data_IF_863969683005
#
_entry.id   IF_863969683005
#
_cell.length_a   1.000
_cell.length_b   1.000
_cell.length_c   1.000
_cell.angle_alpha   90.00
_cell.angle_beta   90.00
_cell.angle_gamma   90.00
#
_symmetry.space_group_name_H-M   'P 1'
#
loop_
_entity.id
_entity.type
_entity.pdbx_description
1 polymer ?
2 non-polymer ?
3 non-polymer ?
4 non-polymer ?
5 water ?
#
# COMPACT_ATOMS: atom_id res chain seq x y z
N UNK A 1 -17.01 1.87 5.33
CA UNK A 1 -16.81 0.94 6.47
C UNK A 1 -15.61 1.26 7.36
N UNK A 2 -14.61 0.37 7.39
CA UNK A 2 -13.73 0.35 8.57
C UNK A 2 -12.70 1.48 8.63
N UNK A 3 -12.27 1.79 9.85
CA UNK A 3 -11.11 2.67 10.10
C UNK A 3 -10.47 2.15 11.35
N UNK A 4 -9.16 2.35 11.50
CA UNK A 4 -8.46 1.87 12.69
C UNK A 4 -8.95 2.79 13.79
N UNK A 5 -9.11 2.26 14.98
CA UNK A 5 -9.70 2.99 16.09
C UNK A 5 -8.64 3.30 17.16
N UNK A 6 -7.40 3.46 16.67
CA UNK A 6 -6.15 3.63 17.45
C UNK A 6 -5.21 4.50 16.70
N UNK A 7 -4.21 5.05 17.38
CA UNK A 7 -3.25 5.92 16.69
C UNK A 7 -1.93 5.21 16.31
N UNK A 8 -1.47 4.27 17.13
CA UNK A 8 -0.25 3.52 16.80
C UNK A 8 -0.58 2.26 15.99
N UNK A 9 -0.08 2.22 14.77
CA UNK A 9 -0.28 1.10 13.84
C UNK A 9 1.11 0.47 13.52
N UNK A 10 1.16 -0.86 13.33
CA UNK A 10 2.41 -1.59 13.10
C UNK A 10 2.25 -2.27 11.76
N UNK A 11 3.36 -2.37 11.02
CA UNK A 11 3.40 -3.24 9.86
C UNK A 11 4.54 -4.23 9.92
N UNK A 12 4.35 -5.34 9.21
CA UNK A 12 5.38 -6.37 9.08
C UNK A 12 5.51 -6.71 7.61
N UNK A 13 6.75 -6.84 7.15
CA UNK A 13 6.94 -7.39 5.82
C UNK A 13 7.08 -8.94 5.84
N UNK A 14 6.05 -9.64 5.36
CA UNK A 14 6.06 -11.09 5.21
C UNK A 14 7.30 -11.68 4.49
N UNK A 15 7.61 -11.15 3.30
CA UNK A 15 8.78 -11.60 2.52
C UNK A 15 9.08 -10.52 1.50
N UNK A 16 10.17 -10.68 0.77
CA UNK A 16 10.64 -9.67 -0.13
C UNK A 16 10.62 -10.19 -1.55
N UNK A 17 10.03 -9.39 -2.45
CA UNK A 17 10.20 -9.58 -3.88
C UNK A 17 11.69 -9.73 -4.22
N UNK A 18 12.03 -10.77 -5.02
CA UNK A 18 13.44 -10.82 -5.52
C UNK A 18 13.81 -9.71 -6.56
N UNK A 19 12.81 -8.96 -7.01
CA UNK A 19 12.91 -7.93 -8.02
C UNK A 19 13.79 -6.77 -7.55
N UNK A 20 13.91 -6.62 -6.24
CA UNK A 20 14.57 -5.44 -5.66
C UNK A 20 15.62 -5.74 -4.61
N UNK A 21 16.48 -4.76 -4.33
CA UNK A 21 17.36 -4.83 -3.14
C UNK A 21 16.47 -4.81 -1.90
N UNK A 22 16.85 -5.60 -0.89
CA UNK A 22 16.10 -5.59 0.41
C UNK A 22 15.78 -4.21 1.02
N UNK A 23 16.85 -3.44 1.24
CA UNK A 23 16.82 -2.09 1.81
C UNK A 23 15.83 -1.20 1.02
N UNK A 24 15.80 -1.39 -0.29
CA UNK A 24 14.91 -0.64 -1.21
C UNK A 24 13.42 -1.02 -1.05
N UNK A 25 13.14 -2.30 -0.76
CA UNK A 25 11.78 -2.65 -0.28
C UNK A 25 11.42 -1.95 1.03
N UNK A 26 12.32 -2.02 2.00
CA UNK A 26 12.06 -1.44 3.30
C UNK A 26 11.71 0.01 3.17
N UNK A 27 12.53 0.73 2.40
CA UNK A 27 12.46 2.17 2.20
C UNK A 27 11.22 2.61 1.45
N UNK A 28 10.92 1.92 0.35
CA UNK A 28 9.68 2.13 -0.40
C UNK A 28 8.40 1.99 0.40
N UNK A 29 8.29 0.93 1.21
CA UNK A 29 7.09 0.76 2.08
C UNK A 29 7.01 1.81 3.22
N UNK A 30 8.17 2.08 3.82
CA UNK A 30 8.36 3.16 4.82
C UNK A 30 7.96 4.50 4.27
N UNK A 31 8.57 4.93 3.16
CA UNK A 31 8.13 6.16 2.49
C UNK A 31 6.60 6.13 2.26
N UNK A 32 6.05 4.99 1.88
CA UNK A 32 4.62 4.94 1.55
C UNK A 32 3.70 5.08 2.84
N UNK A 33 4.14 4.57 3.99
CA UNK A 33 3.42 4.81 5.23
C UNK A 33 3.56 6.32 5.65
N UNK A 34 4.65 7.00 5.22
CA UNK A 34 4.97 8.37 5.67
C UNK A 34 4.02 9.33 4.96
N UNK A 35 3.69 9.01 3.70
CA UNK A 35 2.68 9.72 2.92
C UNK A 35 1.36 9.96 3.67
N UNK A 36 0.80 8.90 4.26
CA UNK A 36 -0.45 8.99 5.00
C UNK A 36 -0.31 9.56 6.42
N UNK A 37 0.74 9.17 7.16
CA UNK A 37 0.99 9.74 8.52
C UNK A 37 1.22 11.25 8.45
N UNK A 38 1.74 11.77 7.31
CA UNK A 38 1.95 13.20 7.04
C UNK A 38 0.63 13.91 7.13
N UNK A 39 -0.45 13.20 6.88
CA UNK A 39 -1.73 13.95 6.80
C UNK A 39 -2.79 13.40 7.79
N UNK A 40 -2.37 12.48 8.65
CA UNK A 40 -3.27 11.92 9.68
C UNK A 40 -2.68 11.96 11.12
N UNK A 41 -3.46 11.59 12.15
CA UNK A 41 -2.74 11.47 13.40
C UNK A 41 -1.94 10.15 13.56
N UNK A 42 -1.98 9.25 12.58
CA UNK A 42 -1.38 7.92 12.74
C UNK A 42 0.15 7.92 12.79
N UNK A 43 0.68 6.91 13.50
CA UNK A 43 2.12 6.59 13.54
C UNK A 43 2.33 5.16 13.11
N UNK A 44 3.31 4.90 12.22
CA UNK A 44 3.49 3.55 11.63
C UNK A 44 4.88 2.95 12.00
N UNK A 45 4.93 1.77 12.66
CA UNK A 45 6.22 1.12 12.99
C UNK A 45 6.30 -0.31 12.45
N UNK A 46 7.48 -0.60 11.91
CA UNK A 46 7.83 -1.87 11.31
C UNK A 46 8.28 -2.74 12.50
N UNK A 47 7.58 -3.85 12.68
CA UNK A 47 7.98 -4.84 13.63
C UNK A 47 8.38 -6.00 12.72
N UNK A 48 9.26 -6.86 13.21
CA UNK A 48 9.81 -7.96 12.44
C UNK A 48 9.35 -9.34 12.90
N UNK A 49 8.50 -9.39 13.91
CA UNK A 49 7.92 -10.68 14.24
C UNK A 49 6.54 -10.51 14.90
N UNK A 50 5.76 -11.59 14.88
CA UNK A 50 4.41 -11.57 15.44
C UNK A 50 3.36 -10.91 14.56
N UNK A 51 2.22 -10.62 15.18
CA UNK A 51 1.05 -10.04 14.51
C UNK A 51 1.13 -8.50 14.39
N UNK A 52 1.40 -8.05 13.17
CA UNK A 52 1.21 -6.65 12.84
C UNK A 52 -0.28 -6.41 12.51
N UNK A 53 -0.61 -5.13 12.38
CA UNK A 53 -1.91 -4.74 11.94
C UNK A 53 -1.93 -4.91 10.44
N UNK A 54 -0.93 -4.32 9.78
CA UNK A 54 -0.81 -4.41 8.33
C UNK A 54 0.32 -5.40 7.96
N UNK A 55 -0.05 -6.52 7.36
CA UNK A 55 0.93 -7.46 6.79
C UNK A 55 1.04 -7.22 5.29
N UNK A 56 2.31 -7.07 4.92
CA UNK A 56 2.75 -6.77 3.56
C UNK A 56 3.29 -8.08 2.97
N UNK A 57 2.73 -8.46 1.82
CA UNK A 57 2.93 -9.82 1.25
C UNK A 57 3.30 -9.73 -0.23
N UNK A 58 4.34 -10.43 -0.62
CA UNK A 58 4.53 -10.64 -2.04
C UNK A 58 4.06 -12.06 -2.46
N UNK A 59 3.24 -12.14 -3.50
CA UNK A 59 2.60 -13.41 -3.88
C UNK A 59 2.09 -13.37 -5.34
N UNK A 60 2.00 -14.55 -5.96
CA UNK A 60 1.50 -14.68 -7.34
C UNK A 60 0.34 -15.69 -7.37
N UNK A 61 -0.57 -15.50 -8.34
CA UNK A 61 -1.66 -16.45 -8.60
C UNK A 61 -2.63 -16.55 -7.42
N UNK A 62 -3.02 -17.79 -7.08
CA UNK A 62 -3.81 -18.10 -5.88
C UNK A 62 -2.86 -18.07 -4.67
N UNK A 63 -3.12 -17.10 -3.79
CA UNK A 63 -2.28 -16.88 -2.65
C UNK A 63 -3.13 -16.90 -1.40
N UNK A 64 -4.38 -17.34 -1.50
CA UNK A 64 -5.06 -17.90 -0.33
C UNK A 64 -5.98 -17.02 0.46
N UNK A 65 -6.22 -15.88 -0.03
CA UNK A 65 -7.48 -15.18 0.14
C UNK A 65 -8.42 -15.45 -1.04
N UNK A 66 -9.36 -14.70 -1.29
CA UNK A 66 -10.18 -14.84 -2.52
C UNK A 66 -9.73 -13.98 -3.71
N UNK A 67 -8.66 -13.22 -3.54
CA UNK A 67 -8.39 -12.28 -4.62
C UNK A 67 -7.16 -12.70 -5.42
N UNK A 68 -7.36 -13.82 -6.19
CA UNK A 68 -6.29 -14.42 -7.00
C UNK A 68 -5.60 -13.43 -7.97
N UNK A 69 -4.27 -13.46 -7.98
CA UNK A 69 -3.57 -12.60 -8.91
C UNK A 69 -3.58 -13.22 -10.32
N UNK A 70 -3.39 -12.36 -11.31
CA UNK A 70 -3.67 -12.66 -12.72
C UNK A 70 -2.45 -12.75 -13.67
N UNK A 71 -1.25 -12.87 -13.10
CA UNK A 71 0.00 -12.85 -13.84
C UNK A 71 0.49 -11.43 -14.05
N UNK A 72 1.44 -11.24 -14.96
CA UNK A 72 2.01 -9.91 -15.20
C UNK A 72 0.98 -8.95 -15.87
N UNK A 73 0.91 -7.70 -15.41
CA UNK A 73 -0.13 -6.72 -15.83
C UNK A 73 -1.48 -6.96 -15.13
N UNK A 74 -2.57 -6.38 -15.62
CA UNK A 74 -3.81 -6.49 -14.87
C UNK A 74 -3.66 -5.92 -13.46
N UNK A 75 -4.24 -6.65 -12.50
CA UNK A 75 -4.24 -6.33 -11.06
C UNK A 75 -2.80 -6.44 -10.57
N UNK A 76 -2.28 -5.30 -10.14
CA UNK A 76 -0.95 -5.10 -9.69
C UNK A 76 -0.77 -5.51 -8.23
N UNK A 77 -1.81 -5.27 -7.41
CA UNK A 77 -1.80 -5.41 -5.95
C UNK A 77 -3.22 -5.22 -5.38
N UNK A 78 -3.47 -5.70 -4.14
CA UNK A 78 -4.75 -5.46 -3.46
C UNK A 78 -4.58 -5.55 -1.93
N UNK A 79 -5.52 -4.99 -1.21
CA UNK A 79 -5.37 -4.82 0.21
C UNK A 79 -6.74 -4.86 0.87
N UNK A 80 -6.78 -5.11 2.17
CA UNK A 80 -8.07 -5.25 2.85
C UNK A 80 -8.28 -4.01 3.67
N UNK A 81 -9.53 -3.54 3.81
CA UNK A 81 -9.71 -2.40 4.68
C UNK A 81 -9.56 -2.70 6.18
N UNK A 82 -9.53 -1.65 7.02
CA UNK A 82 -9.20 -2.01 8.44
C UNK A 82 -10.09 -3.12 9.00
N UNK A 83 -9.64 -3.67 10.12
CA UNK A 83 -10.26 -4.83 10.74
C UNK A 83 -9.28 -5.85 11.28
N UNK A 84 -9.80 -6.90 11.89
CA UNK A 84 -8.92 -7.92 12.51
C UNK A 84 -8.35 -8.88 11.45
N UNK A 85 -7.41 -9.73 11.85
CA UNK A 85 -6.89 -10.79 10.99
C UNK A 85 -6.26 -10.25 9.72
N UNK A 86 -6.89 -10.59 8.59
CA UNK A 86 -6.43 -10.13 7.28
C UNK A 86 -6.76 -8.66 6.98
N UNK A 87 -7.66 -8.05 7.78
CA UNK A 87 -7.99 -6.64 7.58
C UNK A 87 -6.72 -5.83 7.64
N UNK A 88 -6.53 -4.96 6.67
CA UNK A 88 -5.33 -4.14 6.63
C UNK A 88 -4.24 -4.67 5.74
N UNK A 89 -4.26 -5.95 5.40
CA UNK A 89 -3.10 -6.56 4.78
C UNK A 89 -3.04 -6.09 3.35
N UNK A 90 -1.83 -5.99 2.81
CA UNK A 90 -1.62 -5.43 1.48
C UNK A 90 -0.66 -6.38 0.76
N UNK A 91 -1.09 -6.76 -0.45
CA UNK A 91 -0.57 -7.93 -1.15
C UNK A 91 -0.18 -7.40 -2.51
N UNK A 92 1.04 -7.72 -2.92
CA UNK A 92 1.63 -7.29 -4.20
C UNK A 92 1.94 -8.49 -5.08
N UNK A 93 1.49 -8.38 -6.33
CA UNK A 93 1.66 -9.43 -7.36
C UNK A 93 3.16 -9.57 -7.71
N UNK A 94 3.73 -10.67 -7.28
CA UNK A 94 5.08 -11.04 -7.59
C UNK A 94 5.28 -11.24 -9.07
N UNK A 95 4.21 -11.50 -9.84
CA UNK A 95 4.30 -11.48 -11.35
C UNK A 95 4.56 -10.08 -11.98
N UNK A 96 4.42 -9.03 -11.19
CA UNK A 96 4.88 -7.74 -11.66
C UNK A 96 6.38 -7.70 -11.42
N UNK A 97 7.07 -6.84 -12.15
CA UNK A 97 8.45 -6.47 -11.79
C UNK A 97 8.41 -5.16 -11.02
N UNK A 98 8.61 -5.29 -9.70
CA UNK A 98 8.69 -4.19 -8.74
C UNK A 98 9.99 -3.35 -8.84
N UNK A 99 9.87 -2.01 -8.86
CA UNK A 99 11.09 -1.17 -8.89
C UNK A 99 11.06 0.04 -7.95
N UNK A 100 12.27 0.57 -7.71
CA UNK A 100 12.46 1.92 -7.16
C UNK A 100 12.26 3.10 -8.16
N UNK A 101 11.89 2.82 -9.40
CA UNK A 101 11.92 3.85 -10.44
C UNK A 101 10.77 3.81 -11.45
N UNK A 102 10.96 4.44 -12.60
CA UNK A 102 9.93 4.50 -13.63
C UNK A 102 9.65 3.15 -14.34
N UNK A 103 10.65 2.27 -14.26
CA UNK A 103 10.61 0.94 -14.88
C UNK A 103 9.67 -0.04 -14.20
N UNK A 104 9.25 -1.08 -14.93
CA UNK A 104 8.34 -2.09 -14.37
C UNK A 104 7.21 -1.37 -13.62
N UNK A 105 6.94 -1.82 -12.39
CA UNK A 105 5.96 -1.21 -11.53
C UNK A 105 6.64 -0.63 -10.27
N UNK A 106 6.59 0.70 -10.17
CA UNK A 106 7.04 1.41 -8.99
C UNK A 106 6.35 0.98 -7.70
N UNK A 107 7.15 0.38 -6.81
CA UNK A 107 6.55 -0.18 -5.58
C UNK A 107 6.04 0.85 -4.60
N UNK A 108 6.75 1.97 -4.48
CA UNK A 108 6.40 3.05 -3.61
C UNK A 108 5.00 3.55 -3.94
N UNK A 109 4.82 3.97 -5.19
CA UNK A 109 3.54 4.50 -5.70
C UNK A 109 2.43 3.51 -5.50
N UNK A 110 2.69 2.23 -5.83
CA UNK A 110 1.69 1.17 -5.58
C UNK A 110 1.37 1.01 -4.09
N UNK A 111 2.39 0.97 -3.25
CA UNK A 111 2.17 0.82 -1.79
C UNK A 111 1.40 1.96 -1.19
N UNK A 112 1.56 3.17 -1.71
CA UNK A 112 0.80 4.31 -1.25
C UNK A 112 -0.68 4.02 -1.52
N UNK A 113 -1.01 3.53 -2.72
CA UNK A 113 -2.41 3.26 -3.11
C UNK A 113 -3.08 2.19 -2.29
N UNK A 114 -2.33 1.10 -2.04
CA UNK A 114 -2.72 -0.02 -1.15
C UNK A 114 -2.88 0.31 0.34
N UNK A 115 -1.88 0.98 0.91
CA UNK A 115 -2.04 1.58 2.26
C UNK A 115 -3.27 2.47 2.35
N UNK A 116 -3.63 3.17 1.27
CA UNK A 116 -4.90 3.97 1.34
C UNK A 116 -6.05 2.98 1.62
N UNK A 117 -6.01 1.84 0.92
CA UNK A 117 -7.00 0.78 1.08
C UNK A 117 -6.89 0.18 2.50
N UNK A 118 -5.63 -0.13 2.96
CA UNK A 118 -5.38 -0.64 4.33
C UNK A 118 -5.95 0.30 5.42
N UNK A 119 -6.13 1.56 5.04
CA UNK A 119 -6.51 2.63 5.96
C UNK A 119 -8.05 2.89 5.95
N UNK A 120 -8.76 2.29 4.99
CA UNK A 120 -10.20 2.55 4.85
C UNK A 120 -10.62 3.36 3.64
N UNK A 121 -9.68 3.81 2.80
CA UNK A 121 -10.10 4.45 1.53
C UNK A 121 -10.45 3.51 0.36
N UNK A 122 -11.36 4.01 -0.48
CA UNK A 122 -11.78 3.31 -1.65
C UNK A 122 -11.10 4.09 -2.76
N UNK A 123 -11.57 3.85 -3.97
CA UNK A 123 -11.04 4.51 -5.13
C UNK A 123 -11.64 5.88 -5.40
N UNK A 124 -10.86 6.70 -6.08
CA UNK A 124 -11.31 8.02 -6.46
C UNK A 124 -11.55 7.99 -7.96
N UNK A 125 -12.49 8.80 -8.40
CA UNK A 125 -12.70 8.97 -9.81
C UNK A 125 -11.81 10.07 -10.45
N UNK A 126 -11.06 10.84 -9.63
CA UNK A 126 -9.97 11.73 -10.09
C UNK A 126 -8.78 10.91 -10.65
N UNK A 127 -8.43 11.12 -11.95
CA UNK A 127 -7.17 10.56 -12.52
C UNK A 127 -5.87 11.12 -11.91
N UNK A 128 -6.00 12.16 -11.10
CA UNK A 128 -4.87 12.81 -10.43
C UNK A 128 -4.59 12.27 -9.04
N UNK A 129 -5.57 11.56 -8.50
CA UNK A 129 -5.45 10.99 -7.18
C UNK A 129 -4.68 9.69 -7.27
N UNK A 130 -3.85 9.44 -6.25
CA UNK A 130 -3.16 8.16 -6.09
C UNK A 130 -4.14 6.92 -5.90
N UNK A 131 -5.31 7.13 -5.28
CA UNK A 131 -6.45 6.22 -5.19
C UNK A 131 -7.33 6.03 -6.47
N UNK A 132 -7.04 6.76 -7.54
CA UNK A 132 -7.65 6.48 -8.85
C UNK A 132 -7.22 5.07 -9.20
N UNK A 133 -8.15 4.25 -9.73
CA UNK A 133 -7.80 2.84 -9.91
C UNK A 133 -6.82 2.47 -11.05
N UNK A 134 -6.29 3.42 -11.82
CA UNK A 134 -5.33 3.08 -12.85
C UNK A 134 -3.89 3.53 -12.54
N UNK A 135 -2.99 2.56 -12.32
CA UNK A 135 -1.56 2.85 -12.15
C UNK A 135 -0.98 3.75 -13.25
N UNK A 136 -0.56 4.95 -12.88
CA UNK A 136 0.16 5.84 -13.79
C UNK A 136 1.48 6.31 -13.11
N UNK A 137 2.65 6.01 -13.68
CA UNK A 137 3.92 6.42 -13.04
C UNK A 137 3.97 7.95 -12.95
N UNK A 138 4.34 8.48 -11.79
CA UNK A 138 4.72 9.90 -11.64
C UNK A 138 6.04 9.92 -10.88
N UNK A 139 6.86 10.93 -11.13
CA UNK A 139 8.10 11.11 -10.36
C UNK A 139 7.93 10.94 -8.83
N UNK A 140 8.53 9.87 -8.31
CA UNK A 140 8.42 9.51 -6.88
C UNK A 140 9.18 10.48 -5.97
N UNK A 141 10.20 11.09 -6.54
CA UNK A 141 10.98 12.11 -5.86
C UNK A 141 10.18 13.33 -5.49
N UNK A 142 9.21 13.69 -6.32
CA UNK A 142 8.40 14.88 -6.01
C UNK A 142 6.96 14.53 -5.78
N UNK A 143 6.72 13.25 -5.49
CA UNK A 143 5.35 12.79 -5.38
C UNK A 143 4.62 13.56 -4.29
N UNK A 144 3.38 13.95 -4.60
CA UNK A 144 2.53 14.67 -3.63
C UNK A 144 1.09 14.24 -3.78
N UNK A 145 0.39 14.00 -2.60
CA UNK A 145 -0.98 13.50 -2.64
C UNK A 145 -1.91 14.52 -3.31
N UNK A 146 -2.89 14.04 -4.00
CA UNK A 146 -3.80 14.97 -4.67
C UNK A 146 -4.68 15.51 -3.54
N UNK A 147 -5.29 16.67 -3.75
CA UNK A 147 -6.19 17.20 -2.75
C UNK A 147 -7.38 16.25 -2.52
N UNK A 148 -7.88 15.62 -3.58
CA UNK A 148 -8.90 14.57 -3.43
C UNK A 148 -8.49 13.48 -2.40
N UNK A 149 -7.18 13.17 -2.37
CA UNK A 149 -6.65 12.10 -1.49
C UNK A 149 -6.67 12.55 -0.04
N UNK A 150 -6.08 13.72 0.19
CA UNK A 150 -6.16 14.40 1.46
C UNK A 150 -7.61 14.53 2.03
N UNK A 151 -8.57 15.02 1.24
CA UNK A 151 -9.97 15.08 1.72
C UNK A 151 -10.54 13.73 2.11
N UNK A 152 -10.26 12.71 1.29
CA UNK A 152 -10.75 11.36 1.54
C UNK A 152 -10.13 10.83 2.81
N UNK A 153 -8.79 10.84 2.93
CA UNK A 153 -8.21 10.29 4.18
C UNK A 153 -8.61 11.09 5.40
N UNK A 154 -8.53 12.42 5.33
CA UNK A 154 -9.01 13.26 6.45
C UNK A 154 -10.52 13.14 6.73
N UNK A 155 -11.22 12.44 5.84
CA UNK A 155 -12.65 12.17 6.00
C UNK A 155 -12.82 11.05 6.99
N UNK A 156 -11.76 10.24 7.10
CA UNK A 156 -11.71 9.04 7.96
C UNK A 156 -10.97 9.32 9.26
N UNK A 157 -9.89 10.10 9.17
CA UNK A 157 -9.00 10.36 10.32
C UNK A 157 -8.74 11.83 10.66
N UNK A 158 -8.53 12.11 11.95
CA UNK A 158 -8.15 13.46 12.38
C UNK A 158 -9.25 14.49 12.27
X LIG B 1 -7.04 -0.02 -5.40
X LIG C 1 -4.27 -11.31 -1.62
X LIG D 1 -3.97 -7.62 9.42
X LIG E 1 8.49 -10.08 -9.56
X LIG F 1 -0.80 -8.90 -12.22
X LIG G 1 -7.20 -1.14 -7.20
X LIG G 1 -6.62 -2.23 -7.19
X LIG G 1 -5.90 -2.67 -6.17
X LIG G 1 -5.91 -2.00 -4.98
X LIG G 1 -6.63 -3.14 -8.37
X LIG G 1 -6.07 -2.45 -9.54
X LIG G 1 -7.08 -1.93 -10.43
X LIG G 1 -8.31 -2.75 -10.04
X LIG G 1 -8.05 -3.56 -8.77
X LIG G 1 -4.55 -2.38 -9.79
X LIG G 1 -3.90 -3.27 -8.86
X LIG G 1 -4.39 -2.84 -11.14
X LIG G 1 -3.79 -0.92 -9.69
X LIG G 1 -4.46 0.12 -8.83
X LIG G 1 -3.36 1.12 -8.61
X LIG G 1 -3.63 2.50 -8.60
X LIG G 1 -2.59 3.41 -8.38
X LIG G 1 -2.07 0.65 -8.42
X LIG G 1 -1.03 1.56 -8.19
X LIG G 1 -1.29 2.94 -8.17
#
# INVERSE_FOLDING_TARGET
GPVWRKHYITYRINNYTPDMNREDVDYAIRKAFQVWSNVTPLKFSKINTGMADILVVFARGAHGDDHAFDGKGGILAHAFGPGSGIGGDAHFDEDEFWTTHSGGTNLFLTAVHEIGHSLGLGHSSDPKAVMFPTYKYVDINTFRLSADDIRGIQSLYG
ZN ZN
ZN ZN
CA CA
CA CA
CA CA
KLH O4 C13 N1 O2 C1 N2 C4 C6 C3 S1 O1 O3 C7 C8 C9 C10 C2 C11 C12 C5
#
